data_IF_438036785774
#
_entry.id   IF_438036785774
#
_cell.length_a   1.000
_cell.length_b   1.000
_cell.length_c   1.000
_cell.angle_alpha   90.00
_cell.angle_beta   90.00
_cell.angle_gamma   90.00
#
_symmetry.space_group_name_H-M   'P 1'
#
loop_
_entity.id
_entity.type
_entity.pdbx_description
1 polymer ?
#
# COMPACT_ATOMS: atom_id res chain seq x y z
N UNK A 1 1.95 -15.38 18.33
CA UNK A 1 0.77 -15.24 19.40
C UNK A 1 -0.60 -14.94 19.15
N UNK A 2 -1.66 -15.89 19.52
CA UNK A 2 -3.17 -15.95 19.12
C UNK A 2 -3.44 -14.90 20.16
N UNK A 3 -3.88 -13.79 20.21
CA UNK A 3 -4.65 -12.93 20.93
C UNK A 3 -6.30 -13.28 21.03
N UNK A 4 -7.09 -14.37 21.61
CA UNK A 4 -8.14 -14.66 21.56
C UNK A 4 -8.83 -13.58 22.44
N UNK A 5 -9.79 -12.77 21.78
CA UNK A 5 -10.97 -11.60 22.77
C UNK A 5 -11.83 -12.72 23.29
N UNK A 6 -11.75 -13.10 24.39
CA UNK A 6 -12.90 -13.47 25.81
C UNK A 6 -13.86 -12.56 25.99
N UNK A 7 -13.98 -11.31 25.64
CA UNK A 7 -15.23 -10.65 25.85
C UNK A 7 -15.13 -9.49 24.73
N UNK A 8 -16.18 -9.36 23.87
CA UNK A 8 -16.97 -8.68 23.45
C UNK A 8 -17.22 -7.17 24.61
N UNK A 9 -16.29 -6.32 24.19
CA UNK A 9 -16.74 -5.07 25.03
C UNK A 9 -16.85 -4.14 24.19
N UNK A 10 -18.19 -3.74 24.19
CA UNK A 10 -18.80 -2.32 23.25
C UNK A 10 -18.61 -0.93 24.04
N UNK A 11 -18.41 -0.43 23.17
CA UNK A 11 -18.07 1.09 23.79
C UNK A 11 -18.62 1.73 22.75
N UNK A 12 -19.57 2.59 23.40
CA UNK A 12 -20.17 4.04 23.35
C UNK A 12 -19.37 5.34 22.89
N UNK A 13 -19.91 5.42 21.44
CA UNK A 13 -19.03 6.76 20.77
C UNK A 13 -19.72 7.13 20.01
N UNK A 14 -19.17 8.52 19.79
CA UNK A 14 -20.03 9.55 18.95
C UNK A 14 -19.25 9.58 17.45
N UNK A 15 -18.46 9.19 17.58
CA UNK A 15 -17.06 9.18 16.26
C UNK A 15 -16.43 8.03 16.16
N UNK A 16 -16.64 7.01 15.08
CA UNK A 16 -15.70 6.14 14.95
C UNK A 16 -14.96 6.63 13.42
N UNK A 17 -13.54 5.85 13.69
CA UNK A 17 -12.29 6.27 12.92
C UNK A 17 -11.95 5.27 12.63
N UNK A 18 -12.12 4.54 11.49
CA UNK A 18 -12.02 3.19 10.90
C UNK A 18 -10.69 2.91 10.09
N UNK A 19 -9.59 3.24 10.70
CA UNK A 19 -8.32 2.75 9.31
C UNK A 19 -7.77 0.96 9.35
N UNK A 20 -8.65 0.11 9.59
CA UNK A 20 -8.10 -0.97 9.54
C UNK A 20 -7.70 -1.70 7.68
N UNK A 21 -6.88 -1.96 7.05
CA UNK A 21 -6.96 -2.20 5.80
C UNK A 21 -7.44 -1.75 4.58
N UNK A 22 -6.97 -1.82 3.48
CA UNK A 22 -7.60 -1.25 1.87
C UNK A 22 -8.15 -2.84 1.15
N UNK A 23 -9.09 -2.31 0.88
CA UNK A 23 -9.36 -3.70 -0.33
C UNK A 23 -9.59 -3.38 -1.40
N UNK A 24 -9.02 -3.64 -2.32
CA UNK A 24 -9.53 -3.73 -4.08
C UNK A 24 -10.44 -2.76 -4.30
N UNK A 25 -11.06 -2.24 -5.74
CA UNK A 25 -12.13 -1.73 -5.73
C UNK A 25 -12.46 -2.95 -6.43
N UNK A 26 -14.40 -2.85 -6.83
CA UNK A 26 -15.41 -3.92 -7.08
C UNK A 26 -14.79 -4.24 -8.61
N UNK A 27 -14.58 -3.14 -9.49
CA UNK A 27 -14.05 -3.90 -10.48
C UNK A 27 -13.38 -5.06 -10.69
N UNK A 28 -11.95 -4.96 -9.55
CA UNK A 28 -11.56 -6.51 -9.19
C UNK A 28 -11.91 -7.43 -9.02
N UNK A 29 -13.05 -7.08 -7.72
CA UNK A 29 -14.15 -8.52 -7.37
C UNK A 29 -15.04 -8.69 -8.40
N UNK A 30 -15.28 -8.25 -9.25
CA UNK A 30 -16.35 -8.27 -10.48
C UNK A 30 -15.52 -8.92 -11.62
N UNK A 31 -13.71 -9.14 -12.04
CA UNK A 31 -13.60 -9.85 -12.94
C UNK A 31 -13.45 -11.50 -12.94
N UNK A 32 -13.33 -11.52 -14.06
CA UNK A 32 -13.40 -13.67 -14.52
C UNK A 32 -11.68 -13.80 -13.85
N UNK A 33 -11.19 -13.09 -13.24
CA UNK A 33 -9.86 -13.46 -12.88
C UNK A 33 -10.16 -14.21 -11.33
N UNK A 34 -9.52 -15.55 -10.97
CA UNK A 34 -9.17 -15.74 -9.67
C UNK A 34 -8.86 -15.19 -8.68
N UNK A 35 -9.52 -14.15 -7.32
CA UNK A 35 -8.97 -14.23 -6.43
C UNK A 35 -8.97 -14.41 -5.37
N UNK A 36 -8.14 -13.96 -4.26
CA UNK A 36 -7.92 -14.59 -2.55
C UNK A 36 -8.17 -12.61 -1.93
N UNK A 37 -8.80 -12.82 -0.64
CA UNK A 37 -8.88 -11.95 -0.15
C UNK A 37 -9.28 -10.02 -1.30
N UNK A 38 -10.12 -10.45 -2.10
CA UNK A 38 -10.38 -9.45 -3.18
C UNK A 38 -9.04 -9.32 -3.94
N UNK A 39 -7.89 -9.87 -4.30
CA UNK A 39 -6.86 -9.53 -5.15
C UNK A 39 -6.54 -10.68 -5.93
N UNK A 40 -6.01 -10.48 -7.05
CA UNK A 40 -6.24 -11.09 -8.38
C UNK A 40 -4.81 -11.95 -7.75
N UNK A 41 -4.77 -13.37 -7.93
CA UNK A 41 -3.78 -14.49 -7.83
C UNK A 41 -3.21 -14.16 -8.87
N UNK A 42 -2.02 -14.41 -8.44
CA UNK A 42 -0.86 -14.40 -9.53
C UNK A 42 0.43 -15.04 -9.39
N UNK A 43 1.06 -15.76 -10.33
CA UNK A 43 2.22 -16.25 -10.22
C UNK A 43 3.84 -15.92 -9.88
N UNK A 44 4.64 -17.04 -10.11
CA UNK A 44 6.22 -16.00 -9.40
C UNK A 44 6.54 -14.67 -10.87
N UNK A 45 5.92 -14.64 -11.65
CA UNK A 45 6.08 -13.37 -12.90
C UNK A 45 5.21 -12.73 -13.30
N UNK A 46 3.98 -12.43 -12.02
CA UNK A 46 3.33 -11.61 -11.95
C UNK A 46 2.28 -11.70 -13.06
N UNK A 47 2.25 -13.23 -13.67
CA UNK A 47 1.33 -13.62 -14.79
C UNK A 47 -0.21 -13.91 -13.83
N UNK A 48 -1.14 -13.59 -14.21
CA UNK A 48 -2.53 -14.49 -13.90
C UNK A 48 -1.91 -15.74 -14.63
N UNK A 49 -2.06 -16.72 -13.44
CA UNK A 49 -2.08 -18.10 -14.10
C UNK A 49 -3.25 -18.78 -15.05
N UNK A 50 -4.27 -18.08 -15.03
CA UNK A 50 -5.15 -18.86 -16.24
C UNK A 50 -5.28 -18.14 -17.81
N UNK A 51 -4.34 -15.93 -17.27
CA UNK A 51 -4.02 -15.40 -18.59
C UNK A 51 -2.54 -15.46 -18.69
N UNK A 52 -1.82 -16.42 -19.27
CA UNK A 52 -0.48 -15.60 -19.11
C UNK A 52 0.31 -14.73 -19.84
N UNK A 53 -0.57 -14.01 -20.89
CA UNK A 53 -0.38 -12.81 -21.03
C UNK A 53 -0.85 -11.27 -20.47
N UNK A 54 -1.38 -11.92 -19.65
CA UNK A 54 -2.14 -10.79 -18.53
C UNK A 54 -1.39 -10.64 -17.18
N UNK A 55 -1.30 -9.65 -16.93
CA UNK A 55 0.05 -9.50 -15.38
C UNK A 55 -1.03 -8.40 -14.43
N UNK A 56 -0.86 -8.85 -13.57
CA UNK A 56 -1.49 -7.98 -12.25
C UNK A 56 -0.23 -7.77 -11.24
N UNK A 57 -0.27 -6.46 -10.75
CA UNK A 57 1.11 -5.50 -10.44
C UNK A 57 0.18 -4.64 -8.77
N UNK A 58 0.78 -4.58 -8.25
CA UNK A 58 0.71 -3.54 -6.77
C UNK A 58 -0.34 -4.25 -5.66
N UNK A 59 -1.24 -3.14 -5.33
CA UNK A 59 -2.28 -3.94 -4.30
C UNK A 59 -3.44 -4.32 -4.57
N UNK A 60 -3.26 -4.32 -6.04
CA UNK A 60 -4.77 -5.62 -6.49
C UNK A 60 -4.19 -6.79 -6.47
N UNK A 61 -2.92 -7.40 -6.45
CA UNK A 61 -2.43 -8.53 -7.11
C UNK A 61 -1.77 -9.11 -5.28
N UNK A 62 -1.81 -10.65 -5.51
CA UNK A 62 -1.51 -11.51 -4.75
C UNK A 62 -0.86 -12.74 -4.84
N UNK A 63 0.65 -13.05 -4.71
CA UNK A 63 0.62 -14.41 -4.99
C UNK A 63 0.24 -15.58 -4.82
N UNK A 64 0.22 -16.15 -5.90
CA UNK A 64 -0.69 -17.92 -5.62
C UNK A 64 0.00 -18.38 -3.88
N UNK A 65 -0.31 -18.73 -3.08
CA UNK A 65 -0.03 -19.63 -1.98
C UNK A 65 0.47 -21.22 -2.28
N UNK A 66 -0.19 -21.43 -3.74
CA UNK A 66 0.13 -22.35 -4.04
C UNK A 66 1.49 -22.83 -4.74
N UNK A 67 1.68 -21.55 -5.55
CA UNK A 67 2.21 -21.36 -6.72
C UNK A 67 4.11 -20.67 -5.60
N UNK A 68 3.51 -19.71 -5.03
CA UNK A 68 4.75 -19.03 -4.00
C UNK A 68 5.02 -19.27 -2.79
N UNK A 69 5.37 -19.61 -1.57
CA UNK A 69 5.44 -19.35 -0.19
C UNK A 69 5.95 -17.76 0.04
N UNK A 70 6.10 -17.28 -1.12
CA UNK A 70 6.76 -15.62 -0.76
C UNK A 70 5.37 -14.78 -0.59
N UNK A 71 5.39 -13.79 0.98
CA UNK A 71 4.14 -13.09 0.63
C UNK A 71 5.06 -11.77 0.89
N UNK A 72 4.37 -10.79 0.20
CA UNK A 72 4.47 -9.23 0.41
C UNK A 72 3.61 -8.49 0.74
N UNK A 73 3.87 -7.28 1.30
CA UNK A 73 3.01 -6.65 2.43
C UNK A 73 2.35 -5.50 0.82
N UNK A 74 1.74 -4.99 1.27
CA UNK A 74 0.83 -4.17 -0.28
C UNK A 74 1.42 -2.97 0.15
N UNK A 75 2.45 -2.43 -0.68
CA UNK A 75 2.98 -1.37 -0.11
C UNK A 75 3.04 -0.78 -1.51
N UNK A 76 3.74 0.72 -1.52
CA UNK A 76 4.11 1.26 -3.02
C UNK A 76 5.76 0.80 -3.23
N UNK A 77 6.45 0.28 -2.60
CA UNK A 77 7.81 0.01 -2.45
C UNK A 77 7.54 -1.32 -3.29
N UNK A 78 6.48 -2.42 -2.98
CA UNK A 78 5.98 -3.34 -4.14
C UNK A 78 5.86 -3.39 -4.91
N UNK A 79 4.83 -2.51 -5.24
CA UNK A 79 4.00 -2.11 -5.95
C UNK A 79 5.12 -1.36 -7.23
N UNK A 80 6.32 -0.44 -7.47
CA UNK A 80 7.32 0.24 -7.67
C UNK A 80 8.30 -1.17 -8.44
N UNK A 81 8.54 -2.31 -7.52
CA UNK A 81 9.43 -3.48 -8.00
C UNK A 81 8.45 -4.38 -8.99
N UNK A 82 7.36 -4.82 -8.66
CA UNK A 82 6.14 -5.15 -9.63
C UNK A 82 6.35 -5.09 -10.65
N UNK A 83 6.08 -3.07 -10.88
CA UNK A 83 5.97 -2.67 -12.64
C UNK A 83 7.36 -2.62 -12.79
N UNK A 84 8.62 -2.53 -12.23
CA UNK A 84 9.86 -3.52 -12.88
C UNK A 84 10.03 -4.94 -13.67
N UNK A 85 9.79 -5.73 -12.60
CA UNK A 85 9.96 -6.57 -13.16
C UNK A 85 8.57 -7.53 -14.23
N UNK A 86 7.50 -6.80 -13.84
CA UNK A 86 6.27 -6.87 -15.19
C UNK A 86 6.74 -6.30 -16.59
N UNK A 87 7.22 -4.73 -16.38
CA UNK A 87 7.59 -4.47 -17.60
C UNK A 87 8.72 -5.26 -18.42
N UNK A 88 9.98 -5.77 -17.67
CA UNK A 88 10.74 -6.40 -17.95
C UNK A 88 10.42 -7.72 -18.73
N UNK A 89 9.49 -8.00 -17.83
CA UNK A 89 8.98 -9.58 -18.58
C UNK A 89 7.90 -9.58 -19.56
N UNK A 90 7.29 -8.23 -19.12
CA UNK A 90 6.78 -7.92 -20.91
C UNK A 90 7.65 -8.09 -22.57
N UNK A 91 8.73 -6.91 -21.95
CA UNK A 91 9.49 -7.13 -23.35
C UNK A 91 10.04 -8.34 -23.56
N UNK A 92 10.92 -9.60 -22.08
CA UNK A 92 11.04 -10.67 -22.70
C UNK A 92 9.93 -11.83 -23.06
N UNK A 93 8.72 -11.71 -22.80
CA UNK A 93 7.66 -12.19 -23.56
C UNK A 93 7.51 -12.15 -24.72
N UNK A 94 7.84 -10.62 -25.32
CA UNK A 94 7.41 -10.63 -26.99
C UNK A 94 9.06 -10.82 -27.74
N UNK A 95 10.11 -10.82 -26.73
CA UNK A 95 11.01 -11.08 -27.65
C UNK A 95 11.64 -12.80 -27.35
N UNK A 96 10.74 -13.06 -26.83
CA UNK A 96 10.66 -14.87 -26.99
C UNK A 96 11.88 -15.28 -25.73
N UNK A 97 12.05 -14.66 -24.99
CA UNK A 97 12.74 -14.99 -24.09
C UNK A 97 12.62 -15.24 -22.81
N UNK A 98 13.64 -16.15 -21.88
CA UNK A 98 12.83 -16.73 -20.88
C UNK A 98 12.40 -15.47 -19.38
N UNK A 99 11.80 -15.40 -18.85
CA UNK A 99 10.90 -14.57 -17.80
C UNK A 99 11.73 -14.81 -16.75
N UNK A 100 11.25 -13.06 -16.15
CA UNK A 100 12.44 -13.86 -14.53
C UNK A 100 11.19 -13.50 -13.39
N UNK A 101 11.46 -14.10 -12.17
CA UNK A 101 11.05 -14.37 -11.01
C UNK A 101 10.74 -13.04 -10.27
N UNK A 102 9.56 -12.65 -9.64
CA UNK A 102 10.10 -11.54 -8.75
C UNK A 102 10.72 -12.13 -7.49
N UNK A 103 11.62 -11.50 -6.95
CA UNK A 103 11.62 -11.43 -5.55
C UNK A 103 12.42 -9.97 -5.54
N UNK A 104 11.84 -9.83 -3.93
CA UNK A 104 12.01 -8.47 -3.29
C UNK A 104 12.71 -8.48 -1.78
N UNK A 105 13.66 -8.05 -1.71
CA UNK A 105 14.70 -7.66 -0.77
C UNK A 105 13.94 -6.51 0.09
N UNK A 106 13.75 -6.62 1.41
CA UNK A 106 12.87 -5.57 2.29
C UNK A 106 13.79 -4.99 2.76
N UNK A 107 14.07 -3.68 2.29
CA UNK A 107 14.93 -2.63 2.19
C UNK A 107 14.76 -1.44 3.36
N UNK A 108 13.43 -1.69 4.11
CA UNK A 108 13.18 -0.95 5.16
C UNK A 108 11.52 -0.22 5.32
N UNK A 109 11.09 0.45 6.05
CA UNK A 109 10.24 1.40 6.28
C UNK A 109 10.06 2.50 6.74
N UNK A 110 9.11 3.34 6.56
CA UNK A 110 9.54 4.96 7.46
C UNK A 110 7.96 5.45 7.12
N UNK A 111 7.11 6.18 8.51
CA UNK A 111 6.61 6.92 8.15
C UNK A 111 6.29 8.09 8.80
N UNK A 112 5.28 9.06 8.89
CA UNK A 112 5.48 10.40 9.56
C UNK A 112 4.23 10.23 10.48
N UNK A 113 4.17 10.55 11.54
CA UNK A 113 2.86 10.11 13.04
C UNK A 113 2.46 11.24 13.65
N UNK A 114 3.49 12.42 13.09
CA UNK A 114 2.67 13.57 13.62
C UNK A 114 3.99 15.68 12.81
N UNK A 115 3.84 16.36 13.38
CA UNK A 115 4.65 17.46 13.19
C UNK A 115 6.16 16.93 13.40
N UNK A 116 6.98 17.16 12.44
CA UNK A 116 8.39 16.78 13.16
C UNK A 116 8.58 15.71 13.52
N UNK A 117 7.82 14.41 13.37
CA UNK A 117 8.08 13.08 14.07
C UNK A 117 7.85 12.09 13.02
N UNK A 118 8.72 10.91 12.73
CA UNK A 118 8.73 9.99 12.48
C UNK A 118 8.72 8.46 13.16
N UNK A 119 8.89 7.94 12.25
CA UNK A 119 9.43 6.34 12.84
C UNK A 119 10.19 5.47 11.23
N UNK A 120 11.06 5.02 11.85
CA UNK A 120 11.69 4.73 10.66
C UNK A 120 12.44 3.16 10.94
N UNK A 121 12.32 2.29 9.98
CA UNK A 121 13.15 0.85 10.14
C UNK A 121 14.39 0.72 9.10
N UNK A 122 15.67 0.28 9.21
CA UNK A 122 16.40 0.47 8.02
C UNK A 122 17.32 -0.62 8.88
N UNK A 123 17.83 -1.72 7.83
CA UNK A 123 18.35 -2.52 8.01
C UNK A 123 18.97 -3.20 9.71
N UNK A 124 17.65 -3.41 9.84
CA UNK A 124 17.17 -3.74 11.55
C UNK A 124 17.54 -2.71 12.21
N UNK A 125 17.53 -1.29 11.87
CA UNK A 125 17.94 -0.04 13.10
C UNK A 125 16.36 0.18 13.42
N UNK A 126 15.89 0.50 14.21
CA UNK A 126 14.65 1.14 13.95
C UNK A 126 15.13 3.18 15.04
N UNK A 127 14.44 3.29 14.21
CA UNK A 127 15.10 5.41 14.41
C UNK A 127 13.41 5.51 14.65
N UNK A 128 13.42 7.00 15.55
CA UNK A 128 12.25 7.61 15.94
C UNK A 128 12.50 8.98 16.22
N UNK A 129 11.53 9.61 16.01
CA UNK A 129 11.48 10.93 16.69
C UNK A 129 11.94 11.59 15.10
N UNK A 130 12.53 12.96 16.01
CA UNK A 130 12.72 14.26 14.54
C UNK A 130 14.12 13.81 13.04
N UNK A 131 15.03 12.83 14.18
CA UNK A 131 15.55 11.79 13.00
C UNK A 131 15.13 11.33 12.26
N UNK A 132 14.06 10.20 12.28
CA UNK A 132 13.41 9.68 11.54
C UNK A 132 12.46 10.44 10.57
N UNK A 133 12.03 11.95 10.76
CA UNK A 133 11.66 12.56 9.97
C UNK A 133 12.60 13.65 8.71
N UNK A 134 13.67 14.30 9.09
CA UNK A 134 14.69 14.03 8.34
C UNK A 134 14.68 12.93 7.28
N UNK A 135 15.33 11.75 7.74
CA UNK A 135 15.20 10.53 6.84
C UNK A 135 13.87 10.31 5.87
N UNK A 136 12.84 10.61 6.47
CA UNK A 136 11.83 10.56 5.96
C UNK A 136 11.79 11.48 4.63
N UNK A 137 12.07 12.63 4.65
CA UNK A 137 11.87 13.96 4.08
C UNK A 137 13.31 13.78 3.05
N UNK A 138 14.40 13.39 2.97
CA UNK A 138 15.61 13.10 2.07
C UNK A 138 15.07 11.96 1.40
N UNK A 139 14.76 11.06 1.98
CA UNK A 139 14.75 9.35 1.03
C UNK A 139 13.32 10.16 -0.20
N UNK A 140 11.79 10.72 0.56
CA UNK A 140 11.38 11.27 -0.60
C UNK A 140 11.41 12.18 -1.33
N UNK A 141 12.53 13.14 -0.91
CA UNK A 141 13.06 14.53 -1.96
C UNK A 141 13.83 13.48 -3.10
N UNK A 142 14.67 12.23 -2.73
CA UNK A 142 15.44 11.97 -3.67
C UNK A 142 14.34 10.94 -4.48
N UNK A 143 13.21 10.44 -4.63
CA UNK A 143 12.54 10.26 -5.59
C UNK A 143 12.10 10.83 -6.34
N UNK A 144 11.88 12.05 -6.22
CA UNK A 144 11.26 13.03 -7.27
C UNK A 144 12.13 13.33 -8.14
N UNK A 145 11.46 12.85 -9.48
CA UNK A 145 12.25 13.47 -10.91
C UNK A 145 12.33 14.40 -11.02
N UNK A 146 13.33 14.87 -12.02
CA UNK A 146 14.27 16.74 -11.80
C UNK A 146 14.22 17.47 -10.72
N UNK A 147 14.83 18.14 -11.52
CA UNK A 147 16.13 18.90 -10.16
C UNK A 147 15.39 20.12 -10.14
N UNK A 148 14.49 20.89 -10.48
CA UNK A 148 13.35 22.07 -10.79
C UNK A 148 12.68 21.57 -9.38
N UNK A 149 11.54 20.34 -9.77
CA UNK A 149 10.89 19.65 -8.76
C UNK A 149 11.08 19.85 -6.97
N UNK A 150 12.52 19.13 -7.59
CA UNK A 150 13.34 19.09 -6.05
C UNK A 150 13.85 20.51 -5.61
N UNK A 151 14.40 21.05 -5.76
CA UNK A 151 14.39 22.35 -5.30
C UNK A 151 12.59 22.63 -4.86
N UNK A 152 12.30 22.89 -5.73
CA UNK A 152 10.76 23.88 -5.02
C UNK A 152 10.23 23.12 -3.97
N UNK A 153 10.13 21.58 -4.24
CA UNK A 153 9.61 20.89 -2.67
C UNK A 153 10.52 21.09 -1.40
N UNK A 154 11.65 21.61 -1.36
CA UNK A 154 13.17 21.32 -0.79
C UNK A 154 12.27 22.71 -0.07
N UNK A 155 12.43 23.39 -0.70
CA UNK A 155 11.91 25.04 -0.48
C UNK A 155 10.39 25.12 0.15
N UNK A 156 9.68 24.63 0.08
CA UNK A 156 8.45 24.02 0.32
C UNK A 156 8.23 23.52 1.73
N UNK A 157 9.35 22.16 1.99
CA UNK A 157 9.63 21.90 3.09
C UNK A 157 10.12 22.47 4.16
N UNK A 158 11.20 23.27 3.80
CA UNK A 158 11.97 24.25 4.95
C UNK A 158 11.21 25.19 4.96
N UNK A 159 10.50 25.79 4.18
CA UNK A 159 9.74 26.60 5.04
C UNK A 159 8.37 26.33 5.80
N UNK A 160 8.10 25.54 5.72
CA UNK A 160 6.79 24.51 6.20
C UNK A 160 7.31 24.28 7.82
N UNK A 161 8.83 23.83 7.97
CA UNK A 161 9.26 24.27 9.07
C UNK A 161 9.18 25.48 10.40
N UNK A 162 8.84 26.80 9.73
CA UNK A 162 8.99 28.20 10.18
C UNK A 162 7.92 28.88 10.30
N UNK A 163 7.04 28.56 9.12
CA UNK A 163 5.81 28.98 9.24
C UNK A 163 4.89 27.81 9.51
N UNK A 164 3.57 28.45 10.04
CA UNK A 164 2.33 27.76 9.80
C UNK A 164 1.70 27.22 8.21
N UNK A 165 1.03 25.70 8.24
CA UNK A 165 0.61 25.56 7.23
C UNK A 165 -0.57 25.99 7.39
N UNK A 166 -1.20 26.50 5.71
CA UNK A 166 -2.34 27.26 5.00
C UNK A 166 -3.44 25.60 5.40
N UNK A 167 -4.56 25.48 6.20
CA UNK A 167 -4.80 24.32 6.07
C UNK A 167 -6.04 24.79 5.12
N UNK A 168 -6.45 24.49 3.93
CA UNK A 168 -7.70 25.10 3.00
C UNK A 168 -7.95 23.46 3.18
N UNK A 169 -9.65 23.56 3.05
CA UNK A 169 -10.58 22.62 3.67
C UNK A 169 -11.50 22.66 2.35
N UNK A 170 -11.07 21.75 1.26
CA UNK A 170 -12.09 21.38 -0.09
C UNK A 170 -13.67 20.29 0.55
N UNK A 171 -14.17 21.35 0.65
CA UNK A 171 -15.83 20.31 0.93
C UNK A 171 -15.93 19.59 -0.34
N UNK A 172 -15.46 18.29 0.00
CA UNK A 172 -15.88 17.28 -1.01
C UNK A 172 -17.64 17.14 -0.58
N UNK A 173 -18.45 18.05 -1.17
CA UNK A 173 -19.81 17.19 -0.69
C UNK A 173 -20.40 15.67 -1.32
N UNK A 174 -19.39 14.56 -0.53
CA UNK A 174 -19.58 13.25 -0.91
C UNK A 174 -21.49 13.22 -0.31
N UNK A 175 -22.21 12.57 -1.16
CA UNK A 175 -23.79 12.28 -0.70
C UNK A 175 -23.33 10.96 0.36
N UNK A 176 -24.09 11.57 1.73
CA UNK A 176 -23.94 10.37 3.02
C UNK A 176 -24.58 9.45 2.32
N UNK A 177 -23.97 8.32 1.99
CA UNK A 177 -24.48 6.67 1.97
C UNK A 177 -25.01 6.86 3.46
N UNK A 178 -26.31 6.73 4.12
CA UNK A 178 -26.79 6.29 4.94
C UNK A 178 -26.41 5.18 5.22
N UNK A 179 -25.34 4.58 6.07
CA UNK A 179 -25.04 2.93 5.96
C UNK A 179 -26.45 2.70 7.36
N UNK A 180 -27.36 1.90 6.91
CA UNK A 180 -28.15 1.00 7.34
C UNK A 180 -27.42 0.15 8.14
N UNK A 181 -27.79 0.55 9.55
CA UNK A 181 -26.93 -0.48 10.50
C UNK A 181 -27.30 -1.64 10.65
N UNK A 182 -28.81 -2.23 9.70
CA UNK A 182 -29.05 -3.79 9.99
C UNK A 182 -28.39 -4.38 8.88
N UNK A 183 -27.96 -3.69 7.97
CA UNK A 183 -26.90 -5.09 7.27
C UNK A 183 -25.33 -4.97 7.78
N UNK A 184 -25.34 -5.15 9.02
CA UNK A 184 -24.25 -5.25 9.53
C UNK A 184 -24.04 -6.55 10.70
N UNK A 185 -25.75 -7.14 10.88
CA UNK A 185 -25.82 -8.25 11.57
C UNK A 185 -25.54 -9.57 10.75
N UNK A 186 -25.28 -9.34 9.21
CA UNK A 186 -25.17 -10.61 8.36
C UNK A 186 -23.08 -10.45 8.23
N UNK A 187 -22.49 -9.97 9.14
CA UNK A 187 -21.06 -10.38 8.78
C UNK A 187 -20.33 -11.33 9.73
N UNK A 188 -21.08 -11.85 10.69
CA UNK A 188 -20.52 -13.09 11.10
C UNK A 188 -20.02 -13.97 11.16
N UNK A 189 -19.68 -14.47 9.57
CA UNK A 189 -19.22 -15.55 9.49
C UNK A 189 -17.89 -15.51 8.14
N UNK A 190 -17.47 -14.56 8.15
CA UNK A 190 -15.88 -14.63 7.53
C UNK A 190 -14.48 -13.92 8.12
N UNK A 191 -14.38 -14.92 9.26
CA UNK A 191 -12.91 -14.68 9.52
C UNK A 191 -12.12 -16.00 9.88
#
# INVERSE_FOLDING_TARGET
>A
GHYKLKEIKSIQSNTLIWTAGTTPIDLIKESLFKTSKGRILVNEFLQISQFPDVFAIGDCSIFDPILSMKKYPPTAQIAEAHAKTAALNLKRLTDGEAMIRFDYTWKGQSALIGKRTGVASFLGINIAGFLAFILWRNLYLSKIRGWEKKLRVWLDWNLDLFFKRDISRLKVFKKEKIIDYKELDEVDDVW
#
